data_IF_789398333755
#
_entry.id   IF_789398333755
#
_cell.length_a   1.000
_cell.length_b   1.000
_cell.length_c   1.000
_cell.angle_alpha   90.00
_cell.angle_beta   90.00
_cell.angle_gamma   90.00
#
_symmetry.space_group_name_H-M   'P 1'
#
loop_
_entity.id
_entity.type
_entity.pdbx_description
1 polymer ?
#
# COMPACT_ATOMS: atom_id res chain seq x y z
N UNK A 1 9.72 43.59 -21.89
CA UNK A 1 8.95 42.89 -23.35
C UNK A 1 8.67 41.51 -22.30
N UNK A 2 7.21 41.17 -22.44
CA UNK A 2 7.06 40.16 -21.98
C UNK A 2 6.93 39.32 -23.29
N UNK A 3 7.38 37.94 -23.23
CA UNK A 3 7.66 37.09 -24.19
C UNK A 3 6.25 36.19 -24.10
N UNK A 4 5.64 36.98 -25.28
CA UNK A 4 4.29 36.31 -25.89
C UNK A 4 4.74 34.60 -26.26
N UNK A 5 4.50 33.76 -24.80
CA UNK A 5 5.22 32.15 -25.21
C UNK A 5 3.67 31.83 -26.25
N UNK A 6 3.91 31.42 -27.17
CA UNK A 6 2.90 30.70 -27.94
C UNK A 6 2.12 29.49 -27.24
N UNK A 7 0.58 29.63 -27.24
CA UNK A 7 -0.33 28.45 -26.64
C UNK A 7 0.19 27.58 -26.85
N UNK A 8 0.84 26.86 -27.90
CA UNK A 8 1.31 25.54 -28.38
C UNK A 8 2.63 25.36 -26.96
N UNK A 9 3.19 26.33 -26.45
CA UNK A 9 4.18 26.08 -25.42
C UNK A 9 3.60 25.52 -24.36
N UNK A 10 2.51 25.94 -23.94
CA UNK A 10 1.64 25.61 -22.67
C UNK A 10 1.04 24.17 -23.39
N UNK A 11 1.39 23.26 -24.13
CA UNK A 11 0.79 21.93 -24.16
C UNK A 11 1.23 21.11 -23.54
N UNK A 12 0.75 20.15 -22.24
CA UNK A 12 2.01 18.99 -22.21
C UNK A 12 2.38 18.29 -23.11
N UNK A 13 3.76 17.89 -22.75
CA UNK A 13 4.69 17.47 -23.71
C UNK A 13 3.98 15.57 -24.27
N UNK A 14 3.44 15.48 -23.12
CA UNK A 14 2.73 14.02 -22.75
C UNK A 14 1.15 13.89 -22.91
N UNK A 15 0.39 13.61 -23.65
CA UNK A 15 -1.12 13.11 -24.31
C UNK A 15 -1.74 12.03 -23.71
N UNK A 16 -0.93 11.37 -23.15
CA UNK A 16 -1.70 9.79 -23.02
C UNK A 16 -1.44 10.05 -21.11
N UNK A 17 -3.47 9.36 -21.40
CA UNK A 17 -3.77 9.24 -19.96
C UNK A 17 -3.21 8.03 -19.50
N UNK A 18 -3.42 8.31 -18.24
CA UNK A 18 -3.32 6.90 -17.14
C UNK A 18 -4.98 6.19 -17.37
N UNK A 19 -4.43 4.69 -17.35
CA UNK A 19 -5.23 3.66 -17.57
C UNK A 19 -5.50 3.40 -15.93
N UNK A 20 -6.48 3.18 -15.56
CA UNK A 20 -7.27 2.62 -14.25
C UNK A 20 -6.73 0.78 -14.30
N UNK A 21 -6.85 0.66 -15.11
CA UNK A 21 -6.61 -0.83 -15.41
C UNK A 21 -5.20 -0.89 -15.60
N UNK A 22 -4.15 -0.47 -15.81
CA UNK A 22 -2.90 -0.39 -15.92
C UNK A 22 -2.06 -0.55 -14.59
N UNK A 23 -2.13 -1.51 -13.55
CA UNK A 23 -0.76 -1.79 -12.32
C UNK A 23 -0.38 -3.16 -12.34
N UNK A 24 0.29 -2.81 -11.36
CA UNK A 24 1.15 -4.29 -10.80
C UNK A 24 0.94 -4.12 -9.04
N UNK A 25 0.62 -4.71 -8.43
CA UNK A 25 0.74 -4.81 -6.74
C UNK A 25 1.58 -5.74 -6.01
N UNK A 26 2.09 -5.36 -5.52
CA UNK A 26 3.20 -6.71 -4.76
C UNK A 26 3.44 -6.28 -3.31
N UNK A 27 3.61 -7.09 -2.41
CA UNK A 27 3.83 -6.80 -0.77
C UNK A 27 4.98 -8.14 -0.81
N UNK A 28 5.74 -7.89 -0.23
CA UNK A 28 7.01 -8.89 -0.09
C UNK A 28 6.94 -10.03 0.66
N UNK A 29 5.88 -10.22 1.64
CA UNK A 29 5.71 -10.99 2.45
C UNK A 29 4.53 -11.87 2.04
N UNK A 30 4.09 -11.61 1.06
CA UNK A 30 2.46 -12.28 0.35
C UNK A 30 2.47 -12.19 -0.82
N UNK A 31 3.74 -12.73 -1.77
CA UNK A 31 3.44 -13.05 -3.20
C UNK A 31 2.03 -13.75 -3.76
N UNK A 32 1.21 -14.31 -3.15
CA UNK A 32 0.10 -15.44 -3.61
C UNK A 32 -1.12 -13.99 -3.89
N UNK A 33 -0.81 -12.89 -3.05
CA UNK A 33 -2.23 -11.91 -2.85
C UNK A 33 -2.16 -10.77 -4.42
N UNK A 34 -0.57 -10.85 -5.19
CA UNK A 34 -0.10 -10.00 -6.03
C UNK A 34 -0.55 -10.56 -7.20
N UNK A 35 -0.93 -12.00 -7.64
CA UNK A 35 -1.08 -12.42 -8.51
C UNK A 35 -3.01 -12.14 -8.69
N UNK A 36 -3.48 -12.07 -7.47
CA UNK A 36 -5.42 -11.77 -7.56
C UNK A 36 -5.82 -10.34 -7.26
N UNK A 37 -5.17 -9.86 -6.97
CA UNK A 37 -5.03 -8.20 -6.69
C UNK A 37 -6.21 -7.51 -7.83
N UNK A 38 -7.54 -6.87 -7.47
CA UNK A 38 -8.42 -6.44 -8.89
C UNK A 38 -7.84 -5.13 -8.45
N UNK A 39 -8.25 -4.25 -7.52
CA UNK A 39 -8.29 -2.93 -6.96
C UNK A 39 -7.11 -2.62 -6.13
N UNK A 40 -6.42 -1.53 -6.39
CA UNK A 40 -5.58 -1.09 -5.08
C UNK A 40 -5.54 0.90 -5.19
N UNK A 41 -5.86 1.13 -3.83
CA UNK A 41 -6.34 2.51 -4.01
C UNK A 41 -5.02 3.20 -3.67
N UNK A 42 -4.13 4.22 -4.04
CA UNK A 42 -3.66 5.13 -4.03
C UNK A 42 -3.82 6.23 -2.87
N UNK A 43 -3.48 5.84 -1.52
CA UNK A 43 -3.86 6.68 -0.35
C UNK A 43 -3.84 7.92 -0.51
N UNK A 44 -5.27 8.98 -0.04
CA UNK A 44 -5.01 10.15 -0.14
C UNK A 44 -4.10 11.33 1.13
N UNK A 45 -3.72 12.40 0.55
CA UNK A 45 -2.73 12.94 1.35
C UNK A 45 -4.01 14.62 1.94
N UNK A 46 -4.19 14.53 3.04
CA UNK A 46 -4.59 15.89 3.60
C UNK A 46 -3.80 16.43 4.68
N UNK A 47 -3.80 17.95 4.29
CA UNK A 47 -3.30 19.20 5.16
C UNK A 47 -3.90 19.64 5.76
N UNK A 48 -3.60 19.48 7.38
CA UNK A 48 -4.25 19.96 8.15
C UNK A 48 -4.56 21.73 7.76
N UNK A 49 -5.78 22.46 7.99
CA UNK A 49 -5.77 24.09 8.01
C UNK A 49 -6.11 24.44 9.74
N UNK A 50 -5.49 25.74 9.68
CA UNK A 50 -6.26 26.37 11.19
C UNK A 50 -7.08 27.66 10.35
N UNK A 51 -8.31 27.84 10.79
CA UNK A 51 -8.72 28.79 10.84
C UNK A 51 -8.96 29.92 11.88
N UNK A 52 -8.66 31.38 11.10
CA UNK A 52 -8.51 32.66 11.90
C UNK A 52 -10.10 32.75 11.89
N UNK A 53 -11.12 32.72 12.75
CA UNK A 53 -12.26 33.78 13.24
C UNK A 53 -11.90 34.83 13.03
N UNK A 54 -12.78 35.91 11.97
CA UNK A 54 -12.85 37.01 11.64
C UNK A 54 -14.17 37.75 11.67
N UNK A 55 -14.47 39.04 12.55
CA UNK A 55 -16.01 39.23 12.19
C UNK A 55 -16.77 39.24 11.07
N UNK A 56 -15.98 39.16 10.04
CA UNK A 56 -16.55 38.88 8.60
C UNK A 56 -16.60 38.21 8.03
N UNK A 57 -15.63 37.27 7.98
CA UNK A 57 -15.00 36.09 7.37
C UNK A 57 -14.40 34.92 7.95
N UNK A 58 -14.06 33.74 7.98
CA UNK A 58 -13.39 32.67 8.57
C UNK A 58 -12.32 32.66 7.44
N UNK A 59 -11.05 32.72 7.90
CA UNK A 59 -10.13 32.95 6.86
C UNK A 59 -9.27 31.46 7.17
N UNK A 60 -8.97 30.72 6.34
CA UNK A 60 -8.14 29.71 6.35
C UNK A 60 -7.25 29.83 6.50
N UNK A 61 -5.70 29.23 6.85
CA UNK A 61 -4.94 29.34 6.98
C UNK A 61 -3.79 27.65 6.69
N UNK A 62 -3.06 27.67 6.26
CA UNK A 62 -2.18 26.12 5.97
C UNK A 62 -1.68 26.16 7.57
N UNK A 63 -1.84 24.77 7.78
CA UNK A 63 -1.37 23.96 8.87
C UNK A 63 -0.49 23.23 8.51
N UNK A 64 0.73 22.20 9.12
CA UNK A 64 1.64 21.42 8.97
C UNK A 64 1.71 20.44 9.05
N UNK A 65 0.24 19.75 9.42
CA UNK A 65 0.16 18.32 10.03
C UNK A 65 -0.31 17.83 8.54
N UNK A 66 0.05 16.94 8.32
CA UNK A 66 -0.26 15.59 7.20
C UNK A 66 -0.12 14.50 7.58
N UNK A 67 -1.66 14.03 7.23
CA UNK A 67 -2.56 12.96 7.32
C UNK A 67 -2.70 12.05 6.02
N UNK A 68 -2.10 10.58 6.41
CA UNK A 68 -2.44 9.55 5.14
C UNK A 68 -3.65 8.90 5.39
N UNK A 69 -4.43 8.74 4.39
CA UNK A 69 -5.36 7.53 4.96
C UNK A 69 -4.45 6.17 4.20
N UNK A 70 -5.59 4.83 4.66
CA UNK A 70 -5.36 3.38 4.76
C UNK A 70 -5.40 3.29 3.28
N UNK A 71 -3.99 2.32 3.00
CA UNK A 71 -4.04 1.41 1.83
C UNK A 71 -5.10 0.26 1.35
N UNK A 72 -6.11 0.56 0.72
CA UNK A 72 -7.35 -0.47 0.30
C UNK A 72 -7.06 -1.57 -0.80
N UNK A 73 -6.76 -2.35 -0.39
CA UNK A 73 -6.63 -3.56 -2.03
C UNK A 73 -7.72 -4.58 -1.86
N UNK A 74 -8.52 -4.42 -2.94
CA UNK A 74 -9.62 -5.60 -3.04
C UNK A 74 -8.70 -7.14 -4.02
N UNK A 75 -9.03 -8.26 -3.57
CA UNK A 75 -8.40 -9.02 -3.94
C UNK A 75 -9.72 -10.22 -3.97
N UNK A 76 -9.23 -11.53 -5.05
CA UNK A 76 -10.19 -12.55 -5.34
C UNK A 76 -9.38 -13.68 -4.40
N UNK A 77 -10.73 -14.41 -3.80
CA UNK A 77 -10.26 -15.39 -2.77
C UNK A 77 -9.46 -16.64 -3.80
N UNK A 78 -9.04 -16.92 -3.34
CA UNK A 78 -8.19 -18.53 -3.96
C UNK A 78 -9.60 -19.61 -3.51
N UNK A 79 -9.24 -20.93 -3.92
CA UNK A 79 -10.53 -21.97 -3.99
C UNK A 79 -10.03 -22.15 -2.42
N UNK A 80 -8.72 -22.37 -2.24
CA UNK A 80 -8.25 -23.07 -1.43
C UNK A 80 -7.80 -22.19 0.29
N UNK A 81 -8.48 -20.78 0.28
CA UNK A 81 -8.39 -19.82 0.93
C UNK A 81 -6.73 -19.24 1.21
N UNK A 82 -5.50 -20.10 0.70
CA UNK A 82 -4.34 -19.70 1.37
C UNK A 82 -4.07 -17.99 1.39
N UNK A 83 -4.53 -17.53 0.24
CA UNK A 83 -4.04 -16.04 0.13
C UNK A 83 -4.70 -15.22 1.93
N UNK A 84 -6.43 -15.88 1.85
CA UNK A 84 -6.84 -15.34 3.04
C UNK A 84 -6.36 -15.51 3.76
N UNK A 85 -6.25 -16.92 4.26
CA UNK A 85 -5.56 -17.35 5.79
C UNK A 85 -4.20 -16.90 5.47
N UNK A 86 -3.50 -16.60 5.03
CA UNK A 86 -1.90 -16.05 5.08
C UNK A 86 -2.28 -14.69 5.35
N UNK A 87 -3.14 -14.10 5.37
CA UNK A 87 -3.26 -12.27 5.84
C UNK A 87 -3.96 -12.38 7.31
N UNK A 88 -4.92 -13.54 7.22
CA UNK A 88 -5.07 -13.84 8.85
C UNK A 88 -4.42 -14.28 9.47
N UNK A 89 -3.19 -15.06 9.22
CA UNK A 89 -2.38 -15.73 10.23
C UNK A 89 -1.43 -14.51 10.41
N UNK A 90 -1.03 -13.37 9.68
CA UNK A 90 -0.44 -12.43 9.63
C UNK A 90 -0.88 -11.12 10.88
N UNK A 91 -2.33 -10.72 10.67
CA UNK A 91 -3.28 -10.27 11.53
C UNK A 91 -2.73 -11.41 12.93
N UNK A 92 -3.44 -11.92 12.90
CA UNK A 92 -3.30 -13.20 14.64
C UNK A 92 -1.81 -13.25 14.70
N UNK A 93 -0.88 -13.22 14.31
CA UNK A 93 0.47 -12.83 14.99
C UNK A 93 0.88 -11.23 15.47
N UNK A 94 0.21 -10.48 14.50
CA UNK A 94 0.44 -9.57 15.46
C UNK A 94 -0.63 -9.23 16.94
N UNK A 95 -1.93 -9.36 16.79
CA UNK A 95 -3.09 -9.55 17.72
C UNK A 95 -2.59 -10.92 18.98
N UNK A 96 -1.92 -11.87 18.43
CA UNK A 96 -1.87 -13.10 19.07
C UNK A 96 -3.28 -13.19 20.63
N UNK A 97 -4.15 -13.25 19.60
CA UNK A 97 -5.40 -13.52 20.53
C UNK A 97 -5.73 -14.79 21.04
N UNK A 98 -5.17 -16.04 21.28
CA UNK A 98 -4.90 -17.05 21.84
C UNK A 98 -3.58 -17.03 22.69
N UNK A 99 -2.53 -16.81 22.41
CA UNK A 99 -0.94 -17.09 23.11
C UNK A 99 -0.45 -16.71 22.58
N UNK A 100 1.00 -15.87 23.23
CA UNK A 100 2.06 -15.75 22.21
C UNK A 100 2.93 -16.04 21.59
N UNK A 101 2.10 -17.79 21.63
CA UNK A 101 3.50 -18.16 20.97
C UNK A 101 2.99 -18.51 19.77
N UNK A 102 2.00 -17.65 18.90
CA UNK A 102 1.52 -17.57 17.51
C UNK A 102 2.60 -16.12 16.80
N UNK A 103 2.95 -15.39 17.88
CA UNK A 103 3.76 -14.77 17.09
C UNK A 103 4.90 -15.28 17.02
N UNK A 104 6.13 -16.01 18.18
CA UNK A 104 7.03 -17.09 17.75
C UNK A 104 6.80 -18.24 16.57
N UNK A 105 5.93 -18.75 16.27
CA UNK A 105 5.33 -19.52 15.29
C UNK A 105 5.72 -18.88 13.67
N UNK A 106 5.06 -17.73 14.07
CA UNK A 106 4.51 -16.42 12.50
C UNK A 106 6.08 -16.20 12.69
N UNK A 107 7.42 -15.44 12.73
CA UNK A 107 8.58 -15.44 13.23
C UNK A 107 9.01 -16.41 12.63
N UNK A 108 9.53 -17.94 13.08
CA UNK A 108 9.96 -19.52 12.74
C UNK A 108 9.56 -19.22 11.67
N UNK A 109 8.54 -19.38 10.83
CA UNK A 109 7.87 -19.79 9.57
C UNK A 109 8.06 -18.90 8.82
N UNK A 110 8.22 -17.82 8.88
CA UNK A 110 8.54 -16.49 8.10
C UNK A 110 9.86 -16.56 7.79
N UNK A 111 10.95 -17.18 8.50
CA UNK A 111 12.40 -16.57 8.35
C UNK A 111 13.37 -16.40 7.40
N UNK A 112 12.45 -17.17 6.11
CA UNK A 112 13.52 -17.09 4.81
C UNK A 112 12.99 -16.47 4.00
N UNK A 113 12.03 -15.33 4.66
CA UNK A 113 11.23 -14.19 3.40
C UNK A 113 11.91 -12.62 3.64
N UNK A 114 12.57 -12.26 3.16
CA UNK A 114 12.85 -10.95 2.95
C UNK A 114 11.88 -9.96 3.63
N UNK A 115 12.19 -9.34 5.14
CA UNK A 115 11.63 -8.45 5.39
C UNK A 115 11.28 -7.16 4.93
N UNK A 116 12.10 -6.94 4.61
CA UNK A 116 12.31 -5.33 3.87
C UNK A 116 13.32 -5.77 2.94
N UNK A 117 12.54 -4.87 1.57
CA UNK A 117 14.01 -4.15 0.89
C UNK A 117 15.34 -3.73 1.96
N UNK A 118 15.06 -3.11 2.97
CA UNK A 118 16.22 -2.36 3.79
C UNK A 118 17.04 -3.88 4.13
N UNK A 119 16.51 -4.73 4.40
CA UNK A 119 17.15 -6.04 5.18
C UNK A 119 18.75 -6.48 3.79
N UNK A 120 18.51 -6.04 2.36
CA UNK A 120 19.46 -6.55 1.48
C UNK A 120 20.64 -5.11 1.58
N UNK A 121 20.74 -4.46 1.85
CA UNK A 121 21.60 -3.67 1.94
C UNK A 121 22.57 -3.45 3.03
N UNK A 122 23.26 -4.71 2.96
CA UNK A 122 24.51 -4.78 4.23
C UNK A 122 26.15 -3.79 3.84
N UNK A 123 25.47 -2.84 3.09
CA UNK A 123 26.88 -1.66 2.76
C UNK A 123 26.55 -0.21 3.28
N UNK A 124 25.53 -0.06 3.69
CA UNK A 124 24.90 1.46 4.03
C UNK A 124 25.38 1.13 5.33
N UNK A 125 26.11 2.34 5.83
CA UNK A 125 26.43 2.55 6.90
C UNK A 125 25.11 3.94 7.28
N UNK A 126 24.21 3.75 7.06
CA UNK A 126 22.85 4.43 7.40
C UNK A 126 22.05 4.20 8.62
N UNK A 127 21.35 5.03 9.27
CA UNK A 127 20.70 4.42 10.35
C UNK A 127 19.69 3.21 10.52
N UNK A 128 19.38 3.33 8.60
CA UNK A 128 18.01 2.16 8.67
C UNK A 128 19.09 0.53 9.15
N UNK A 129 20.13 0.35 8.99
CA UNK A 129 21.10 -0.93 8.97
C UNK A 129 20.86 -1.54 10.58
N UNK A 130 20.68 -0.62 11.68
CA UNK A 130 20.44 -0.31 12.97
C UNK A 130 18.83 -1.27 13.59
N UNK A 131 18.04 -0.88 12.24
CA UNK A 131 16.71 -1.23 12.70
C UNK A 131 16.11 -2.65 12.47
N UNK A 132 17.43 -3.29 11.40
CA UNK A 132 17.15 -4.78 11.06
C UNK A 132 17.63 -5.63 11.93
N UNK A 133 18.13 -5.59 13.11
CA UNK A 133 18.75 -6.14 14.59
C UNK A 133 17.16 -6.15 15.42
N UNK A 134 16.22 -5.26 14.90
CA UNK A 134 14.99 -5.28 15.71
C UNK A 134 14.11 -6.61 15.82
N UNK A 135 13.88 -7.30 16.83
CA UNK A 135 12.81 -8.44 16.28
C UNK A 135 11.52 -8.17 16.21
N UNK A 136 11.10 -6.62 16.32
CA UNK A 136 10.17 -6.38 15.52
C UNK A 136 9.70 -6.89 14.03
N UNK A 137 10.91 -6.68 13.41
CA UNK A 137 10.83 -6.34 11.73
C UNK A 137 9.81 -7.65 11.25
N UNK A 138 9.33 -8.47 12.08
CA UNK A 138 8.36 -9.61 11.41
C UNK A 138 7.44 -9.26 11.41
N UNK A 139 6.59 -7.77 12.00
CA UNK A 139 5.02 -7.32 11.71
C UNK A 139 5.04 -6.73 10.62
N UNK A 140 5.91 -6.01 10.46
CA UNK A 140 6.02 -4.98 9.01
C UNK A 140 6.46 -5.56 7.89
N UNK A 141 5.76 -4.97 6.80
CA UNK A 141 6.04 -5.69 4.95
C UNK A 141 6.43 -4.31 4.47
N UNK A 142 7.19 -4.17 3.29
CA UNK A 142 7.29 -3.19 1.88
C UNK A 142 6.31 -3.75 1.24
N UNK A 143 5.66 -2.72 0.35
CA UNK A 143 4.78 -3.08 -0.58
C UNK A 143 5.11 -1.98 -1.80
N UNK A 144 4.66 -2.52 -2.97
CA UNK A 144 4.91 -1.68 -4.09
C UNK A 144 3.91 -2.17 -4.71
N UNK A 145 3.45 -0.64 -5.56
CA UNK A 145 2.52 -0.30 -6.86
C UNK A 145 2.92 0.50 -7.64
N UNK A 146 3.50 -0.27 -9.09
CA UNK A 146 3.82 -0.26 -9.83
C UNK A 146 2.53 0.09 -10.63
N UNK A 147 2.76 1.62 -11.55
CA UNK A 147 1.81 1.76 -12.27
C UNK A 147 2.44 1.56 -13.62
N UNK A 148 1.55 1.11 -14.97
CA UNK A 148 1.98 0.26 -16.19
C UNK A 148 1.45 1.95 -17.30
N UNK A 149 2.04 2.25 -18.43
CA UNK A 149 1.95 2.72 -19.21
C UNK A 149 0.67 1.79 -20.43
N UNK A 150 0.14 2.49 -21.11
CA UNK A 150 -1.01 1.91 -21.95
C UNK A 150 -0.51 0.80 -22.56
N UNK A 151 1.34 0.58 -22.93
CA UNK A 151 2.16 -0.36 -23.29
C UNK A 151 2.68 -1.50 -22.29
N UNK A 152 1.83 -1.64 -21.44
CA UNK A 152 2.67 -2.33 -19.87
C UNK A 152 4.01 -2.41 -19.39
N UNK A 153 4.77 -1.12 -19.77
CA UNK A 153 5.97 -0.61 -19.52
C UNK A 153 5.78 0.36 -18.34
N UNK A 154 6.41 0.24 -17.34
CA UNK A 154 6.52 0.46 -15.78
C UNK A 154 6.62 2.16 -15.80
N UNK A 155 6.05 2.96 -15.44
CA UNK A 155 6.42 4.25 -15.31
C UNK A 155 6.65 4.84 -13.79
N UNK A 156 5.34 4.52 -13.00
CA UNK A 156 5.81 5.21 -12.27
C UNK A 156 5.41 3.84 -10.80
N UNK A 157 6.57 3.57 -9.94
CA UNK A 157 6.63 3.29 -8.53
C UNK A 157 5.79 3.79 -7.26
N UNK A 158 5.02 3.31 -6.37
CA UNK A 158 4.59 3.79 -5.00
C UNK A 158 5.00 2.80 -4.10
N UNK A 159 5.78 3.30 -3.46
CA UNK A 159 6.78 2.44 -2.48
C UNK A 159 5.91 2.29 -1.24
N UNK A 160 5.57 1.79 -0.59
CA UNK A 160 5.29 1.61 0.54
C UNK A 160 5.86 1.32 1.93
N UNK A 161 6.55 1.84 2.95
CA UNK A 161 7.16 1.39 3.94
C UNK A 161 6.85 1.34 5.29
N UNK A 162 6.92 0.00 5.99
CA UNK A 162 6.65 -0.66 6.77
C UNK A 162 4.96 -0.72 7.35
N UNK A 163 4.49 -1.73 6.14
CA UNK A 163 3.17 -1.76 6.03
C UNK A 163 2.48 -3.01 6.68
N UNK A 164 1.36 -3.11 7.70
CA UNK A 164 0.83 -3.80 8.47
C UNK A 164 -0.57 -4.03 7.95
N UNK A 165 -1.28 -5.08 7.75
CA UNK A 165 -2.64 -5.14 8.25
C UNK A 165 -3.81 -4.89 9.23
N UNK A 166 -4.41 -3.98 9.05
CA UNK A 166 -5.28 -3.54 10.19
C UNK A 166 -7.04 -3.89 10.17
N UNK A 167 -7.55 -4.11 8.68
CA UNK A 167 -8.67 -4.50 8.68
C UNK A 167 -9.10 -5.73 7.74
N UNK A 168 -9.51 -5.87 7.71
CA UNK A 168 -10.00 -7.54 7.00
C UNK A 168 -11.46 -7.70 6.82
N UNK A 169 -11.88 -7.75 5.59
CA UNK A 169 -13.60 -7.72 5.30
C UNK A 169 -13.71 -9.34 5.51
N UNK A 170 -15.48 -9.29 5.41
CA UNK A 170 -15.79 -10.67 6.19
C UNK A 170 -15.97 -11.64 4.62
N UNK A 171 -15.86 -12.36 4.69
CA UNK A 171 -16.17 -13.39 3.18
C UNK A 171 -17.37 -13.98 3.59
N UNK A 172 -18.53 -13.87 2.36
CA UNK A 172 -20.09 -13.86 2.31
C UNK A 172 -20.08 -15.16 1.79
N UNK A 173 -20.72 -16.59 2.10
CA UNK A 173 -21.19 -17.33 1.34
C UNK A 173 -22.71 -17.65 1.38
N UNK A 174 -23.37 -17.53 -0.06
CA UNK A 174 -24.71 -17.52 -0.38
C UNK A 174 -24.95 -19.03 -1.25
N UNK A 175 -25.26 -19.64 -0.72
CA UNK A 175 -25.87 -20.98 -1.37
C UNK A 175 -27.33 -20.77 -2.47
N UNK A 176 -28.19 -19.56 -2.32
CA UNK A 176 -29.16 -19.34 -2.63
C UNK A 176 -28.64 -18.57 -3.91
N UNK A 177 -27.61 -18.12 -4.33
CA UNK A 177 -26.83 -17.58 -5.23
C UNK A 177 -27.04 -18.00 -6.73
N UNK A 178 -27.84 -17.47 -7.70
CA UNK A 178 -28.49 -18.16 -9.02
C UNK A 178 -26.75 -18.15 -10.20
N UNK A 179 -26.22 -17.03 -9.72
CA UNK A 179 -24.77 -16.65 -10.77
C UNK A 179 -23.56 -17.38 -9.93
N UNK A 180 -22.41 -17.48 -10.97
CA UNK A 180 -21.41 -17.58 -10.30
C UNK A 180 -20.60 -16.72 -10.42
N UNK A 181 -20.66 -15.88 -8.57
CA UNK A 181 -19.69 -14.70 -8.62
C UNK A 181 -18.39 -15.61 -7.85
N UNK A 182 -17.33 -14.85 -8.43
CA UNK A 182 -15.84 -14.89 -7.51
C UNK A 182 -16.41 -14.22 -6.10
N UNK A 183 -15.42 -15.04 -5.00
CA UNK A 183 -15.24 -14.74 -3.96
C UNK A 183 -14.29 -13.62 -3.87
N UNK A 184 -14.01 -11.97 -3.14
CA UNK A 184 -13.69 -11.13 -3.36
C UNK A 184 -13.54 -10.97 -1.82
N UNK A 185 -12.14 -9.89 -1.45
CA UNK A 185 -12.75 -9.75 -0.21
C UNK A 185 -11.37 -8.59 -0.36
N UNK A 186 -11.35 -7.72 0.90
CA UNK A 186 -10.39 -6.42 1.19
C UNK A 186 -9.93 -6.24 2.37
N UNK A 187 -8.78 -5.97 2.10
CA UNK A 187 -7.86 -5.79 3.26
C UNK A 187 -7.27 -4.08 3.22
N UNK A 188 -7.43 -3.04 4.69
CA UNK A 188 -6.75 -1.94 4.80
C UNK A 188 -5.29 -2.13 5.32
N UNK A 189 -4.76 -1.73 5.11
CA UNK A 189 -3.21 -1.40 5.39
C UNK A 189 -2.51 -0.46 5.89
N UNK A 190 -2.22 -0.20 7.21
CA UNK A 190 -1.77 1.01 7.66
C UNK A 190 -0.17 1.26 7.23
N UNK A 191 0.98 1.85 7.32
CA UNK A 191 1.80 1.86 7.03
C UNK A 191 2.51 2.99 7.12
N UNK A 192 3.72 3.71 7.47
CA UNK A 192 4.88 4.69 7.93
C UNK A 192 4.78 5.95 6.95
N UNK A 193 5.06 5.71 5.93
CA UNK A 193 5.16 6.90 4.68
C UNK A 193 5.18 5.81 3.27
N UNK A 194 4.38 6.76 1.95
CA UNK A 194 4.38 6.23 1.22
C UNK A 194 5.70 7.12 0.19
N UNK A 195 6.45 6.92 -1.00
CA UNK A 195 7.24 7.43 -1.47
C UNK A 195 6.75 7.46 -2.93
N UNK A 196 6.02 8.00 -4.01
CA UNK A 196 6.13 8.12 -5.34
C UNK A 196 7.84 8.29 -6.19
N UNK A 197 7.92 7.15 -6.84
CA UNK A 197 9.45 7.34 -7.44
C UNK A 197 8.74 7.54 -9.18
N UNK A 198 9.39 8.09 -10.22
CA UNK A 198 9.27 7.88 -11.53
C UNK A 198 10.45 7.32 -12.06
N UNK A 199 9.60 5.94 -12.95
CA UNK A 199 10.51 5.08 -13.92
C UNK A 199 11.36 5.99 -15.14
N UNK A 200 12.68 6.34 -14.93
CA UNK A 200 13.47 7.40 -16.44
C UNK A 200 13.81 5.81 -17.29
#
# INVERSE_FOLDING_TARGET
>A
MAVATSPLSRQPTKLDYASPTQFKFGIHQLPKVEFFTTTATVPAIALSDVVIPTPFKSIPMQGDQLTFDNLTINFIVDEFLENYLSLHEWMTAIGFPKNRKQFSDFKTNKSNTPISARSSSSTSSDIGDVQQASPNNALFSDATLTILSNKNNPIVNVLFRDLYPVAMSALEYNQAATDVEYLTASVDFAYQIYEIEAID
#
